data_IF_897665570208
#
_entry.id   IF_897665570208
#
_cell.length_a   1.000
_cell.length_b   1.000
_cell.length_c   1.000
_cell.angle_alpha   90.00
_cell.angle_beta   90.00
_cell.angle_gamma   90.00
#
_symmetry.space_group_name_H-M   'P 1'
#
loop_
_entity.id
_entity.type
_entity.pdbx_description
1 polymer ?
#
# COMPACT_ATOMS: atom_id res chain seq x y z
N UNK A 1 12.94 -17.22 34.46
CA UNK A 1 13.14 -16.78 33.36
C UNK A 1 12.58 -17.69 32.27
N UNK A 2 12.23 -18.79 32.40
CA UNK A 2 10.92 -19.47 30.92
C UNK A 2 9.98 -18.65 31.34
N UNK A 3 9.01 -18.60 32.36
CA UNK A 3 7.58 -18.17 33.06
C UNK A 3 7.20 -16.83 32.26
N UNK A 4 8.56 -15.46 32.65
CA UNK A 4 8.81 -14.39 31.77
C UNK A 4 8.88 -14.62 30.18
N UNK A 5 9.32 -15.31 29.93
CA UNK A 5 9.27 -15.47 28.23
C UNK A 5 8.14 -15.78 27.51
N UNK A 6 7.47 -16.64 28.15
CA UNK A 6 6.09 -17.79 27.89
C UNK A 6 5.28 -16.16 27.88
N UNK A 7 5.20 -15.75 28.89
CA UNK A 7 4.55 -15.06 29.23
C UNK A 7 4.57 -13.51 28.46
N UNK A 8 5.76 -12.86 27.47
CA UNK A 8 5.80 -12.11 26.77
C UNK A 8 5.64 -12.51 25.68
N UNK A 9 5.71 -13.89 24.99
CA UNK A 9 5.37 -14.53 23.69
C UNK A 9 3.97 -14.31 23.71
N UNK A 10 3.21 -14.84 24.93
CA UNK A 10 1.88 -14.55 25.07
C UNK A 10 1.13 -13.05 24.75
N UNK A 11 1.76 -11.77 25.39
CA UNK A 11 1.18 -10.49 24.87
C UNK A 11 1.44 -10.25 24.17
N UNK A 12 2.95 -10.87 23.06
CA UNK A 12 3.09 -10.47 21.64
C UNK A 12 1.97 -10.80 21.01
N UNK A 13 1.88 -12.24 21.25
CA UNK A 13 0.75 -12.42 20.37
C UNK A 13 -0.73 -12.23 20.02
N UNK A 14 -0.98 -12.07 21.58
CA UNK A 14 -2.27 -11.02 21.59
C UNK A 14 -2.30 -10.14 21.11
N UNK A 15 -1.68 -8.84 21.44
CA UNK A 15 -1.31 -7.73 20.37
C UNK A 15 -1.02 -7.70 18.98
N UNK A 16 -0.70 -9.08 18.62
CA UNK A 16 -0.32 -9.19 17.00
C UNK A 16 -2.57 -9.88 16.57
N UNK A 17 -2.68 -10.39 17.11
CA UNK A 17 -4.23 -10.65 17.15
C UNK A 17 -5.08 -9.60 17.29
N UNK A 18 -5.32 -8.79 18.13
CA UNK A 18 -6.12 -7.51 18.30
C UNK A 18 -5.66 -6.63 17.24
N UNK A 19 -4.53 -6.36 16.36
CA UNK A 19 -4.48 -5.36 15.25
C UNK A 19 -4.61 -6.14 14.09
N UNK A 20 -4.28 -7.36 13.77
CA UNK A 20 -5.11 -8.20 12.38
C UNK A 20 -6.82 -8.05 12.78
N UNK A 21 -7.40 -8.20 13.80
CA UNK A 21 -9.17 -7.89 13.64
C UNK A 21 -9.12 -6.57 13.92
N UNK A 22 -8.37 -6.03 13.97
CA UNK A 22 -8.47 -4.51 13.61
C UNK A 22 -8.45 -4.31 12.20
N UNK A 23 -7.44 -4.74 11.62
CA UNK A 23 -6.98 -4.54 10.16
C UNK A 23 -7.96 -5.23 9.34
N UNK A 24 -9.05 -6.40 9.66
CA UNK A 24 -10.00 -6.60 9.30
C UNK A 24 -11.46 -5.69 9.14
N UNK A 25 -11.35 -5.51 10.66
CA UNK A 25 -12.80 -4.40 10.44
C UNK A 25 -12.54 -3.31 10.08
N UNK A 26 -11.12 -2.44 9.54
CA UNK A 26 -11.03 -1.86 8.81
C UNK A 26 -11.33 -1.97 7.72
N UNK A 27 -10.64 -2.85 6.84
CA UNK A 27 -11.25 -3.67 5.46
C UNK A 27 -12.62 -3.91 5.25
N UNK A 28 -13.62 -4.17 6.44
CA UNK A 28 -14.64 -4.41 6.14
C UNK A 28 -15.50 -2.99 5.71
N UNK A 29 -15.27 -1.99 6.89
CA UNK A 29 -15.75 -0.74 6.85
C UNK A 29 -15.45 0.51 5.65
N UNK A 30 -14.31 -0.21 5.33
CA UNK A 30 -13.27 0.95 4.34
C UNK A 30 -14.38 0.41 2.98
N UNK A 31 -14.45 -1.14 2.46
CA UNK A 31 -15.15 -1.58 1.36
C UNK A 31 -16.95 -1.71 1.73
N UNK A 32 -17.64 -1.17 2.99
CA UNK A 32 -18.76 -1.17 3.08
C UNK A 32 -19.01 0.25 2.65
N UNK A 33 -18.26 1.33 2.76
CA UNK A 33 -18.30 2.76 3.01
C UNK A 33 -17.87 2.65 1.07
N UNK A 34 -16.79 2.52 0.31
CA UNK A 34 -16.57 2.21 -0.85
C UNK A 34 -17.93 1.74 -1.84
N UNK A 35 -18.53 1.26 -1.16
CA UNK A 35 -19.85 0.29 -1.96
C UNK A 35 -21.13 0.85 -2.01
N UNK A 36 -21.40 1.35 -0.72
CA UNK A 36 -22.80 2.08 0.01
C UNK A 36 -22.87 3.21 -0.89
N UNK A 37 -21.80 4.16 -0.71
CA UNK A 37 -21.82 5.57 -1.31
C UNK A 37 -23.04 6.76 -0.77
N UNK A 38 -22.71 6.70 0.93
CA UNK A 38 -23.94 6.93 1.80
C UNK A 38 -23.13 8.50 1.97
N UNK A 39 -23.68 9.22 1.31
CA UNK A 39 -23.25 10.74 1.39
C UNK A 39 -23.46 11.52 2.87
N UNK A 40 -24.12 11.14 4.07
CA UNK A 40 -24.18 11.17 5.40
C UNK A 40 -23.28 10.54 5.81
N UNK A 41 -22.37 9.68 5.79
CA UNK A 41 -21.64 8.50 6.89
C UNK A 41 -20.54 8.19 6.43
N UNK A 42 -20.24 8.87 4.66
CA UNK A 42 -18.96 8.38 4.04
C UNK A 42 -18.14 9.25 5.04
N UNK A 43 -17.85 10.79 4.78
CA UNK A 43 -17.07 11.49 5.59
C UNK A 43 -16.41 11.36 6.91
N UNK A 44 -17.81 11.10 8.09
CA UNK A 44 -17.52 10.61 9.13
C UNK A 44 -16.51 9.39 9.18
N UNK A 45 -17.16 8.26 8.73
CA UNK A 45 -16.52 7.08 8.36
C UNK A 45 -14.94 6.93 7.95
N UNK A 46 -14.36 7.95 7.06
CA UNK A 46 -13.57 7.63 6.20
C UNK A 46 -12.38 8.62 7.28
N UNK A 47 -12.67 9.75 8.16
CA UNK A 47 -12.09 10.51 9.16
C UNK A 47 -11.83 9.43 10.60
N UNK A 48 -12.99 8.87 10.79
CA UNK A 48 -12.45 8.13 11.61
C UNK A 48 -11.21 6.32 11.09
N UNK A 49 -11.63 6.26 10.15
CA UNK A 49 -10.77 5.37 9.49
C UNK A 49 -9.24 5.70 9.36
N UNK A 50 -9.26 7.10 8.46
CA UNK A 50 -8.05 8.05 8.69
C UNK A 50 -7.16 7.85 10.09
N UNK A 51 -7.84 8.23 11.02
CA UNK A 51 -7.47 7.95 12.86
C UNK A 51 -6.73 6.87 12.79
N UNK A 52 -7.50 5.88 12.80
CA UNK A 52 -7.33 4.11 12.88
C UNK A 52 -5.52 4.06 12.28
N UNK A 53 -5.72 4.24 11.10
CA UNK A 53 -4.38 3.92 10.03
C UNK A 53 -3.73 4.97 10.57
N UNK A 54 -3.77 5.90 10.69
CA UNK A 54 -2.43 6.95 11.77
C UNK A 54 -1.99 6.09 12.70
N UNK A 55 -2.97 5.82 13.72
CA UNK A 55 -2.21 5.16 14.94
C UNK A 55 -1.57 3.48 14.37
N UNK A 56 -1.47 2.89 13.55
CA UNK A 56 -1.51 1.43 12.73
C UNK A 56 0.00 1.99 12.01
N UNK A 57 -0.05 2.69 11.38
CA UNK A 57 1.35 3.43 10.43
C UNK A 57 2.18 4.06 11.89
N UNK A 58 2.04 4.51 12.98
CA UNK A 58 2.94 4.92 13.66
C UNK A 58 3.49 3.88 14.88
N UNK A 59 2.13 2.90 14.99
CA UNK A 59 2.68 1.57 16.40
C UNK A 59 3.25 0.59 15.48
N UNK A 60 2.24 0.01 14.45
CA UNK A 60 2.63 -1.47 13.99
C UNK A 60 2.87 -1.90 12.55
N UNK A 61 3.54 -0.63 12.02
CA UNK A 61 3.79 -0.35 10.69
C UNK A 61 4.15 -1.93 9.80
N UNK A 62 5.31 -2.10 10.61
CA UNK A 62 5.70 -3.82 9.63
C UNK A 62 4.73 -4.26 9.94
N UNK A 63 4.14 -4.97 10.88
CA UNK A 63 2.97 -5.92 10.75
C UNK A 63 1.96 -6.33 10.42
N UNK A 64 1.56 -4.67 10.34
CA UNK A 64 0.02 -4.36 9.57
C UNK A 64 0.37 -4.82 7.68
N UNK A 65 1.91 -4.27 7.33
CA UNK A 65 2.13 -4.08 6.34
C UNK A 65 2.36 -5.54 5.43
N UNK A 66 2.98 -6.55 6.52
CA UNK A 66 2.78 -7.80 6.26
C UNK A 66 1.87 -8.37 6.04
N UNK A 67 0.94 -8.06 7.46
CA UNK A 67 -1.00 -8.43 7.30
C UNK A 67 -1.25 -8.58 5.95
N UNK A 68 -1.32 -7.12 5.58
CA UNK A 68 -2.49 -6.54 4.36
C UNK A 68 -1.37 -7.18 3.35
N UNK A 69 -0.42 -7.54 2.89
CA UNK A 69 0.32 -7.80 1.75
C UNK A 69 0.38 -9.17 1.59
N UNK A 70 0.22 -10.03 2.90
CA UNK A 70 -0.32 -11.75 2.59
C UNK A 70 -2.09 -12.10 2.35
N UNK A 71 -2.44 -11.31 3.01
CA UNK A 71 -4.28 -11.53 2.52
C UNK A 71 -4.70 -11.79 1.66
N UNK A 72 -5.23 -12.69 1.37
CA UNK A 72 -5.55 -13.24 -0.01
C UNK A 72 -7.07 -12.53 0.20
N UNK A 73 -7.40 -11.66 0.32
CA UNK A 73 -9.13 -11.25 -0.48
C UNK A 73 -9.31 -10.97 -1.30
N UNK A 74 -10.34 -11.72 -2.02
CA UNK A 74 -11.11 -11.54 -3.64
C UNK A 74 -11.22 -9.61 -3.69
N UNK A 75 -11.15 -9.04 -2.54
CA UNK A 75 -11.59 -7.51 -2.50
C UNK A 75 -9.88 -6.64 -2.58
N UNK A 76 -9.29 -7.14 -3.78
CA UNK A 76 -8.08 -6.67 -4.24
C UNK A 76 -7.95 -4.89 -4.65
N UNK A 77 -9.01 -4.08 -4.44
CA UNK A 77 -8.93 -2.91 -4.45
C UNK A 77 -8.85 -2.13 -3.31
N UNK A 78 -9.61 -2.69 -2.53
CA UNK A 78 -9.47 -2.22 -1.06
C UNK A 78 -8.64 -2.32 -0.30
N UNK A 79 -8.06 -3.57 -0.40
CA UNK A 79 -6.43 -3.76 0.05
C UNK A 79 -5.19 -3.51 -0.39
N UNK A 80 -5.03 -2.87 -1.87
CA UNK A 80 -4.41 -1.52 -2.36
C UNK A 80 -4.38 -0.78 -1.99
N UNK A 81 -5.96 -0.01 -1.52
CA UNK A 81 -6.21 1.03 -1.07
C UNK A 81 -5.16 0.89 0.57
N UNK A 82 -5.83 0.38 1.28
CA UNK A 82 -5.12 0.04 2.43
C UNK A 82 -3.50 0.33 2.92
N UNK A 83 -2.76 -0.51 1.50
CA UNK A 83 -1.55 -0.70 1.50
C UNK A 83 -1.24 1.00 1.09
N UNK A 84 -1.20 1.44 0.48
CA UNK A 84 -0.92 2.49 0.44
C UNK A 84 -1.53 3.80 1.07
N UNK A 85 -2.22 3.66 1.74
CA UNK A 85 -2.68 4.19 2.71
C UNK A 85 -1.66 4.23 3.62
N UNK A 86 -1.37 3.18 4.23
CA UNK A 86 -0.08 2.56 5.52
C UNK A 86 1.00 3.71 4.77
N UNK A 87 1.44 2.85 3.58
CA UNK A 87 2.72 3.55 3.12
C UNK A 87 2.93 5.25 2.98
N UNK A 88 1.94 5.31 2.51
CA UNK A 88 1.60 7.05 2.40
C UNK A 88 1.87 7.56 3.97
N UNK A 89 1.08 7.25 4.46
CA UNK A 89 1.69 7.74 6.53
C UNK A 89 2.99 7.77 6.66
N UNK A 90 3.09 6.72 6.58
CA UNK A 90 4.85 6.21 6.93
C UNK A 90 6.01 7.36 6.24
N UNK A 91 5.81 7.44 4.79
CA UNK A 91 6.72 8.20 3.83
C UNK A 91 6.54 9.45 4.25
N UNK A 92 5.15 10.05 3.91
CA UNK A 92 5.17 11.25 4.37
C UNK A 92 5.31 11.79 6.04
N UNK A 93 5.34 11.27 7.57
CA UNK A 93 5.83 11.45 8.59
C UNK A 93 7.39 11.41 8.52
N UNK A 94 8.15 10.28 7.62
CA UNK A 94 10.02 10.34 7.43
C UNK A 94 10.11 11.71 6.76
N UNK A 95 8.96 12.07 5.66
CA UNK A 95 9.54 12.97 4.82
C UNK A 95 9.66 14.71 5.57
N UNK A 96 9.11 14.83 6.78
CA UNK A 96 8.95 16.12 7.46
C UNK A 96 8.45 17.31 6.22
N UNK A 97 7.76 17.18 5.56
CA UNK A 97 7.31 17.91 4.45
C UNK A 97 5.76 18.25 4.96
N UNK A 98 5.08 17.64 5.32
CA UNK A 98 3.87 17.75 6.12
C UNK A 98 2.96 18.28 7.15
N UNK A 99 2.68 18.66 7.11
CA UNK A 99 1.44 18.97 8.79
C UNK A 99 0.54 17.58 8.87
N UNK A 100 0.65 17.26 10.00
CA UNK A 100 -0.47 16.63 10.53
C UNK A 100 -2.07 16.46 9.69
N UNK A 101 -2.54 17.45 9.83
CA UNK A 101 -3.59 18.13 9.32
C UNK A 101 -3.56 17.21 7.57
N UNK A 102 -2.44 17.91 6.75
CA UNK A 102 -2.53 17.43 5.37
C UNK A 102 -2.11 16.20 5.20
N UNK A 103 -1.47 15.22 6.19
CA UNK A 103 -0.90 13.75 5.81
C UNK A 103 -2.28 13.36 6.55
N UNK A 104 -2.93 13.80 6.92
CA UNK A 104 -4.92 13.04 7.27
C UNK A 104 -5.64 13.18 5.97
N UNK A 105 -5.56 14.04 5.20
CA UNK A 105 -5.96 14.17 4.25
C UNK A 105 -5.73 13.87 2.94
N UNK A 106 -4.32 13.43 3.05
CA UNK A 106 -3.52 12.91 1.87
C UNK A 106 -4.02 11.30 2.18
N UNK A 107 -3.85 10.84 3.42
CA UNK A 107 -4.08 9.56 3.96
C UNK A 107 -5.61 9.17 3.22
N UNK A 108 -6.41 10.20 3.86
CA UNK A 108 -8.06 9.89 2.96
C UNK A 108 -8.21 9.88 1.59
N UNK A 109 -7.14 10.80 1.08
CA UNK A 109 -6.75 10.56 -0.64
C UNK A 109 -6.61 9.00 -1.03
N UNK A 110 -5.98 8.51 -0.23
CA UNK A 110 -4.99 7.05 -0.55
C UNK A 110 -6.39 6.00 -0.56
N UNK A 111 -7.15 6.19 0.54
CA UNK A 111 -8.17 5.21 1.25
C UNK A 111 -9.36 5.53 -0.03
N UNK A 112 -9.39 6.43 -0.96
CA UNK A 112 -10.37 6.55 -1.87
C UNK A 112 -10.09 6.78 -3.39
N UNK A 113 -8.67 7.17 -3.50
CA UNK A 113 -7.93 7.62 -4.82
C UNK A 113 -8.80 6.54 -6.09
N UNK A 114 -9.34 5.46 -6.00
CA UNK A 114 -10.19 4.79 -7.24
C UNK A 114 -11.42 4.71 -6.92
N UNK A 115 -12.11 5.16 -6.43
CA UNK A 115 -13.34 4.90 -6.00
C UNK A 115 -14.27 5.13 -7.12
N UNK A 116 -13.88 5.49 -8.14
CA UNK A 116 -14.67 5.67 -9.24
C UNK A 116 -14.32 4.42 -10.49
N UNK A 117 -13.49 3.18 -9.85
CA UNK A 117 -13.19 2.19 -10.92
C UNK A 117 -12.67 0.91 -10.16
N UNK A 118 -12.79 0.38 -8.90
CA UNK A 118 -13.13 -0.72 -8.09
C UNK A 118 -13.19 -1.46 -8.35
N UNK A 119 -14.59 -1.69 -9.67
CA UNK A 119 -14.55 -2.57 -10.20
C UNK A 119 -13.48 -3.45 -11.76
N UNK A 120 -13.37 -2.08 -12.08
CA UNK A 120 -12.33 -2.49 -12.81
C UNK A 120 -11.25 -2.95 -12.42
N UNK A 121 -10.93 -2.62 -11.58
CA UNK A 121 -9.53 -2.81 -10.61
C UNK A 121 -9.66 -4.34 -10.56
N UNK A 122 -10.47 -4.77 -9.87
CA UNK A 122 -10.91 -6.19 -9.52
C UNK A 122 -10.91 -6.76 -10.48
N UNK A 123 -11.19 -6.74 -12.16
CA UNK A 123 -11.28 -7.46 -13.04
C UNK A 123 -9.89 -7.50 -13.72
N UNK A 124 -9.29 -6.15 -13.27
CA UNK A 124 -7.47 -5.96 -14.13
C UNK A 124 -6.61 -7.10 -13.02
N UNK A 125 -7.00 -7.55 -12.05
CA UNK A 125 -6.14 -8.45 -11.37
C UNK A 125 -5.89 -9.40 -12.17
N UNK A 126 -6.73 -9.89 -12.31
CA UNK A 126 -6.61 -11.73 -13.13
C UNK A 126 -6.66 -11.73 -14.93
N UNK A 127 -6.74 -10.35 -15.28
CA UNK A 127 -6.36 -10.14 -17.32
C UNK A 127 -5.42 -10.22 -17.08
N UNK A 128 -5.34 -10.98 -18.39
CA UNK A 128 -4.24 -11.68 -19.21
C UNK A 128 -3.86 -10.47 -20.58
N UNK A 129 -5.28 -10.56 -20.83
CA UNK A 129 -5.23 -9.55 -21.92
C UNK A 129 -4.72 -8.42 -22.10
N UNK A 130 -4.19 -7.86 -23.39
CA UNK A 130 -4.21 -5.93 -23.13
C UNK A 130 -5.20 -5.15 -22.71
N UNK A 131 -5.32 -4.90 -22.28
CA UNK A 131 -6.39 -3.51 -22.26
C UNK A 131 -6.99 -2.83 -23.19
N UNK A 132 -8.54 -3.17 -23.31
CA UNK A 132 -9.19 -2.60 -24.31
C UNK A 132 -9.26 -0.67 -24.47
N UNK A 133 -9.47 -0.61 -25.13
CA UNK A 133 -9.78 1.22 -25.67
C UNK A 133 -10.33 1.67 -24.54
N UNK A 134 -11.40 1.12 -23.95
CA UNK A 134 -12.71 1.68 -22.63
C UNK A 134 -11.69 1.30 -21.78
N UNK A 135 -11.31 0.52 -21.58
CA UNK A 135 -10.57 -0.10 -20.15
C UNK A 135 -9.48 0.91 -20.23
N UNK A 136 -8.48 1.32 -21.12
CA UNK A 136 -7.41 2.70 -20.86
C UNK A 136 -8.09 4.18 -20.79
N UNK A 137 -9.28 4.03 -21.62
CA UNK A 137 -10.07 5.73 -21.46
C UNK A 137 -10.46 5.52 -20.00
N UNK A 138 -11.05 4.59 -18.77
CA UNK A 138 -11.29 4.30 -17.75
C UNK A 138 -10.53 4.74 -17.00
N UNK A 139 -9.13 3.87 -17.07
CA UNK A 139 -7.97 4.54 -16.25
C UNK A 139 -7.92 5.72 -16.36
N UNK A 140 -7.30 6.19 -17.41
CA UNK A 140 -7.17 7.66 -17.57
C UNK A 140 -7.89 8.71 -17.00
N UNK A 141 -8.78 8.42 -17.13
CA UNK A 141 -10.09 9.56 -16.51
C UNK A 141 -10.13 9.51 -14.76
N UNK A 142 -10.03 8.10 -14.25
CA UNK A 142 -10.70 7.79 -12.85
C UNK A 142 -9.93 8.83 -11.81
N UNK A 143 -8.84 9.60 -12.05
CA UNK A 143 -9.03 10.67 -10.93
C UNK A 143 -9.43 12.04 -10.94
N UNK A 144 -9.99 12.17 -12.05
CA UNK A 144 -11.13 13.35 -12.03
C UNK A 144 -12.26 12.71 -11.59
N UNK A 145 -12.82 11.55 -12.01
CA UNK A 145 -14.12 11.32 -11.63
C UNK A 145 -14.06 10.28 -10.64
N UNK A 146 -13.08 10.03 -9.63
CA UNK A 146 -13.01 9.87 -8.31
C UNK A 146 -13.20 11.24 -7.77
N UNK A 147 -12.71 12.15 -7.85
CA UNK A 147 -12.73 13.45 -7.47
C UNK A 147 -13.91 13.99 -7.40
N UNK A 148 -14.58 14.19 -8.71
CA UNK A 148 -16.05 14.51 -8.81
C UNK A 148 -17.01 13.66 -7.77
N UNK A 149 -17.00 12.05 -7.85
CA UNK A 149 -17.77 11.54 -6.69
C UNK A 149 -17.68 11.69 -5.82
N UNK A 150 -16.15 12.15 -4.71
CA UNK A 150 -15.86 12.47 -3.35
C UNK A 150 -16.96 13.47 -3.20
N UNK A 151 -16.92 14.64 -4.41
CA UNK A 151 -17.76 15.51 -3.94
C UNK A 151 -18.78 15.41 -3.63
N UNK A 152 -19.52 14.76 -5.01
CA UNK A 152 -21.15 14.19 -4.89
C UNK A 152 -21.33 13.52 -3.03
N UNK A 153 -20.17 12.65 -2.65
CA UNK A 153 -20.10 12.59 -1.03
C UNK A 153 -20.08 13.07 0.07
N UNK A 154 -19.78 14.65 -0.30
CA UNK A 154 -19.65 15.20 0.80
C UNK A 154 -18.28 15.58 1.17
N UNK A 155 -17.70 15.44 0.51
CA UNK A 155 -16.44 15.74 0.90
C UNK A 155 -15.94 17.42 0.14
N UNK A 156 -15.35 18.27 0.94
CA UNK A 156 -14.87 19.39 1.06
C UNK A 156 -13.30 19.49 0.94
N UNK A 157 -12.86 18.67 1.66
CA UNK A 157 -11.39 18.75 2.16
C UNK A 157 -10.64 18.75 0.77
N UNK A 158 -10.26 20.35 0.28
CA UNK A 158 -9.96 20.37 -1.49
C UNK A 158 -8.51 19.68 -1.58
N UNK A 159 -7.72 19.59 -0.06
CA UNK A 159 -6.25 18.91 0.30
C UNK A 159 -6.35 17.14 -0.39
N UNK A 160 -7.70 16.67 0.24
CA UNK A 160 -8.15 15.49 -0.06
C UNK A 160 -8.31 15.07 -1.73
N UNK A 161 -9.28 16.07 -2.62
CA UNK A 161 -10.16 16.27 -3.48
C UNK A 161 -8.78 16.35 -4.74
N UNK A 162 -7.96 17.43 -4.18
CA UNK A 162 -6.81 17.11 -5.01
C UNK A 162 -5.65 16.35 -5.47
N UNK A 163 -5.35 15.61 -4.14
CA UNK A 163 -4.52 14.66 -4.42
C UNK A 163 -4.86 13.62 -5.29
N UNK A 164 -6.67 13.27 -4.88
CA UNK A 164 -7.25 12.40 -5.61
C UNK A 164 -7.39 12.81 -6.99
N UNK A 165 -7.39 13.71 -7.43
CA UNK A 165 -7.59 14.32 -9.10
C UNK A 165 -6.14 14.31 -9.60
N UNK A 166 -5.03 14.49 -8.93
CA UNK A 166 -3.65 14.80 -9.20
C UNK A 166 -2.60 13.53 -9.20
N UNK A 167 -3.45 12.55 -8.62
CA UNK A 167 -2.34 11.28 -8.22
C UNK A 167 -1.41 10.58 -8.96
N UNK A 168 -1.90 10.73 -10.83
CA UNK A 168 -0.97 10.50 -12.09
C UNK A 168 -0.73 11.11 -12.81
N UNK A 169 -0.91 12.53 -12.25
CA UNK A 169 -0.16 13.78 -12.73
C UNK A 169 1.46 13.42 -12.22
N UNK A 170 2.56 14.00 -13.32
CA UNK A 170 3.89 13.91 -12.66
C UNK A 170 4.48 15.14 -12.75
N UNK A 171 5.43 15.32 -12.01
CA UNK A 171 6.13 16.78 -12.05
C UNK A 171 6.42 16.87 -13.43
N UNK A 172 6.83 16.44 -14.29
CA UNK A 172 7.60 16.72 -15.99
C UNK A 172 6.22 16.54 -16.56
N UNK A 173 5.10 16.79 -16.40
CA UNK A 173 3.79 16.54 -17.54
C UNK A 173 3.96 15.53 -18.19
N UNK A 174 4.52 14.89 -18.43
CA UNK A 174 4.23 13.39 -18.85
C UNK A 174 3.52 12.62 -18.23
N UNK A 175 2.75 12.79 -16.92
CA UNK A 175 1.43 11.98 -16.44
C UNK A 175 0.06 12.18 -16.74
N UNK A 176 -0.85 11.84 -16.59
CA UNK A 176 -2.08 11.95 -16.74
C UNK A 176 -3.35 12.21 -15.78
N UNK A 177 -4.66 12.88 -16.00
CA UNK A 177 -5.42 13.02 -17.63
C UNK A 177 -4.75 14.35 -17.96
N UNK A 178 -4.40 15.34 -17.11
CA UNK A 178 -4.23 16.72 -17.89
C UNK A 178 -2.82 16.97 -18.26
N UNK A 179 -1.60 16.13 -17.59
CA UNK A 179 -0.42 16.14 -18.25
C UNK A 179 -0.27 17.55 -17.81
N UNK A 180 -0.56 17.98 -16.50
CA UNK A 180 -0.20 19.47 -15.70
C UNK A 180 1.28 19.42 -14.70
N UNK A 181 2.56 19.80 -15.54
CA UNK A 181 3.91 19.97 -14.51
C UNK A 181 3.49 20.80 -13.47
N UNK A 182 4.25 20.46 -12.09
CA UNK A 182 4.06 20.06 -11.10
C UNK A 182 3.19 20.48 -10.31
N UNK A 183 2.78 19.34 -10.47
CA UNK A 183 1.74 18.48 -9.24
C UNK A 183 2.03 18.62 -8.00
N UNK A 184 0.99 18.66 -7.02
CA UNK A 184 1.31 19.27 -6.36
C UNK A 184 2.34 18.18 -4.86
N UNK A 185 2.67 18.33 -3.68
CA UNK A 185 3.45 17.84 -2.77
C UNK A 185 2.98 16.29 -2.71
N UNK A 186 1.70 16.31 -1.96
CA UNK A 186 0.83 15.47 -1.54
C UNK A 186 0.54 14.38 -2.46
N UNK A 187 -0.33 15.43 -4.31
CA UNK A 187 -0.37 14.10 -5.22
C UNK A 187 1.16 12.82 -5.70
N UNK A 188 2.18 13.95 -5.86
CA UNK A 188 3.36 13.05 -5.67
C UNK A 188 3.59 12.17 -5.30
N UNK A 189 3.25 12.49 -3.62
CA UNK A 189 3.63 11.36 -2.36
C UNK A 189 2.38 10.05 -2.59
N UNK A 190 1.04 10.50 -2.97
CA UNK A 190 -0.20 9.69 -3.44
C UNK A 190 0.27 8.76 -4.89
N UNK A 191 0.88 9.50 -5.96
CA UNK A 191 1.80 8.57 -6.71
C UNK A 191 2.63 7.65 -6.88
N UNK A 192 3.74 8.12 -5.68
CA UNK A 192 4.65 7.35 -5.53
C UNK A 192 4.52 5.93 -4.84
N UNK A 193 3.80 6.14 -3.94
CA UNK A 193 2.93 5.13 -3.04
C UNK A 193 2.08 4.00 -3.28
N UNK A 194 1.50 4.64 -4.31
CA UNK A 194 0.37 3.65 -5.74
C UNK A 194 1.39 3.01 -6.04
N UNK A 195 1.93 3.76 -6.44
CA UNK A 195 2.73 3.21 -7.94
C UNK A 195 3.53 1.51 -7.06
N UNK A 196 4.73 2.45 -6.03
CA UNK A 196 5.22 0.72 -5.53
C UNK A 196 4.52 0.05 -5.53
N UNK A 197 3.39 0.31 -4.64
CA UNK A 197 2.48 -1.09 -4.26
C UNK A 197 1.46 -2.08 -5.30
N UNK A 198 1.25 -1.01 -6.60
CA UNK A 198 0.84 -1.87 -7.43
C UNK A 198 1.83 -2.71 -8.35
N UNK A 199 3.39 -2.25 -7.80
CA UNK A 199 4.28 -3.25 -7.95
C UNK A 199 4.42 -4.49 -7.90
N UNK A 200 4.58 -4.07 -6.37
CA UNK A 200 4.66 -5.62 -5.55
C UNK A 200 3.11 -6.21 -5.47
N UNK A 201 1.87 -5.95 -5.72
CA UNK A 201 0.60 -6.94 -5.84
C UNK A 201 1.35 -7.73 -6.54
N UNK A 202 0.39 -8.92 -6.40
CA UNK A 202 0.39 -10.19 -7.04
C UNK A 202 -0.65 -10.32 -8.26
N UNK A 203 -0.32 -10.79 -9.30
CA UNK A 203 -0.69 -10.80 -10.57
C UNK A 203 -0.52 -11.73 -11.37
N UNK A 204 -1.99 -12.83 -11.96
CA UNK A 204 -1.37 -13.58 -12.16
C UNK A 204 -0.35 -13.58 -13.79
N UNK A 205 -0.80 -12.77 -14.49
CA UNK A 205 -0.28 -12.84 -15.64
C UNK A 205 1.34 -12.34 -15.49
N UNK A 206 1.92 -12.05 -14.64
CA UNK A 206 3.81 -11.63 -14.61
C UNK A 206 4.08 -12.55 -13.46
N UNK A 207 5.56 -12.08 -13.53
CA UNK A 207 6.39 -12.11 -12.43
C UNK A 207 6.20 -10.97 -11.36
N UNK A 208 5.82 -11.02 -10.16
CA UNK A 208 5.68 -9.74 -9.35
C UNK A 208 7.29 -9.14 -9.22
N UNK A 209 7.14 -7.80 -8.82
CA UNK A 209 8.28 -7.14 -9.25
C UNK A 209 9.35 -7.42 -7.35
N UNK A 210 10.02 -7.70 -7.53
CA UNK A 210 10.88 -7.83 -6.05
C UNK A 210 11.10 -5.92 -5.30
N UNK A 211 10.46 -6.32 -4.39
CA UNK A 211 10.90 -4.57 -3.92
C UNK A 211 12.21 -4.01 -4.32
N UNK A 212 12.93 -4.40 -4.43
CA UNK A 212 14.33 -4.02 -5.74
C UNK A 212 14.42 -3.52 -6.88
N UNK A 213 13.54 -4.21 -7.57
CA UNK A 213 12.89 -4.16 -9.01
C UNK A 213 11.74 -3.05 -9.14
N UNK A 214 11.01 -2.59 -7.97
CA UNK A 214 9.81 -1.78 -7.89
C UNK A 214 10.49 -0.07 -7.89
N UNK A 215 11.26 -0.52 -6.70
CA UNK A 215 12.59 1.10 -6.17
C UNK A 215 12.97 1.86 -7.65
N UNK A 216 13.86 0.53 -8.20
CA UNK A 216 14.89 1.02 -9.70
C UNK A 216 14.04 1.51 -10.27
N UNK A 217 12.49 0.63 -10.56
CA UNK A 217 11.50 1.11 -11.27
C UNK A 217 11.15 2.75 -11.25
N UNK A 218 10.52 2.84 -10.14
CA UNK A 218 10.32 4.22 -9.62
C UNK A 218 11.45 5.47 -9.83
N UNK A 219 12.85 5.32 -9.63
CA UNK A 219 14.00 5.68 -9.49
C UNK A 219 14.22 6.54 -11.25
N UNK A 220 13.66 5.19 -12.12
CA UNK A 220 13.61 6.00 -13.59
C UNK A 220 12.92 6.90 -14.01
N UNK A 221 12.18 7.46 -13.14
CA UNK A 221 11.18 8.84 -13.20
C UNK A 221 12.40 10.17 -12.78
N UNK A 222 12.87 10.54 -13.51
CA UNK A 222 13.97 11.58 -13.21
C UNK A 222 13.62 13.07 -12.47
N UNK A 223 12.33 12.74 -11.86
CA UNK A 223 12.15 13.67 -11.23
C UNK A 223 12.98 13.94 -9.69
N UNK A 224 13.40 14.86 -9.11
CA UNK A 224 13.85 14.72 -7.57
C UNK A 224 13.15 14.86 -6.43
N UNK A 225 11.95 15.37 -6.42
CA UNK A 225 10.85 15.02 -5.65
C UNK A 225 10.05 13.57 -5.76
N UNK A 226 9.91 13.23 -6.90
CA UNK A 226 9.90 11.81 -7.18
C UNK A 226 10.40 10.89 -6.39
N UNK A 227 11.85 10.86 -6.86
CA UNK A 227 13.22 10.53 -6.59
C UNK A 227 12.88 10.62 -4.84
N UNK A 228 12.65 11.40 -4.09
CA UNK A 228 13.47 11.93 -2.70
C UNK A 228 11.90 10.64 -2.27
N UNK A 229 11.11 10.65 -2.36
CA UNK A 229 9.92 10.33 -1.75
C UNK A 229 10.14 8.50 -2.02
N UNK A 230 10.64 8.27 -3.28
CA UNK A 230 11.17 6.53 -3.29
C UNK A 230 11.95 6.20 -2.43
N UNK A 231 13.26 7.47 -2.36
CA UNK A 231 14.48 6.88 -1.31
C UNK A 231 14.23 6.43 0.29
N UNK A 232 13.18 7.61 0.66
CA UNK A 232 12.51 7.26 2.10
C UNK A 232 11.82 5.90 2.15
N UNK A 233 10.92 5.46 0.60
CA UNK A 233 10.28 3.96 0.47
C UNK A 233 11.48 3.36 0.67
N UNK A 234 12.36 3.20 0.24
CA UNK A 234 13.46 2.42 0.38
C UNK A 234 14.05 2.41 1.90
N UNK A 235 14.11 3.30 2.43
CA UNK A 235 14.57 3.45 3.80
C UNK A 235 14.19 2.86 5.11
N UNK A 236 12.34 3.35 4.98
CA UNK A 236 11.50 2.87 5.27
C UNK A 236 10.93 1.46 5.42
N UNK A 237 11.04 1.01 4.10
CA UNK A 237 10.43 -0.94 3.85
C UNK A 237 11.07 -1.39 3.76
N UNK A 238 12.68 -1.01 3.17
CA UNK A 238 13.76 -1.72 2.73
C UNK A 238 13.59 -2.76 1.13
N UNK A 239 14.84 -3.41 0.91
CA UNK A 239 14.24 -4.26 -0.29
C UNK A 239 13.51 -5.61 0.10
N UNK A 240 13.39 -5.76 0.75
CA UNK A 240 12.82 -6.84 2.25
C UNK A 240 11.56 -6.55 2.44
N UNK A 241 10.52 -5.20 2.32
CA UNK A 241 9.60 -5.18 2.89
C UNK A 241 9.15 -6.68 4.02
N UNK A 242 8.21 -5.89 5.37
CA UNK A 242 8.01 -6.85 6.26
C UNK A 242 6.86 -7.79 5.16
N UNK A 243 6.82 -8.66 5.68
CA UNK A 243 6.01 -10.04 5.01
C UNK A 243 6.33 -10.69 3.64
N UNK A 244 8.14 -10.11 3.15
CA UNK A 244 8.44 -10.80 1.64
C UNK A 244 9.08 -12.24 2.24
N UNK A 245 9.12 -13.64 1.70
CA UNK A 245 9.56 -14.41 1.35
C UNK A 245 11.12 -14.51 0.57
N UNK A 246 11.93 -14.49 1.90
CA UNK A 246 13.33 -14.93 1.20
C UNK A 246 13.91 -16.11 1.41
N UNK A 247 14.59 -16.13 1.02
CA UNK A 247 16.12 -17.66 0.58
C UNK A 247 17.19 -17.53 1.83
N UNK A 248 17.44 -17.44 2.27
CA UNK A 248 18.24 -17.38 2.94
C UNK A 248 20.05 -18.14 2.29
N UNK A 249 21.45 -17.93 3.23
CA UNK A 249 22.52 -19.16 2.66
C UNK A 249 22.14 -20.07 3.62
N UNK A 250 22.02 -21.18 3.35
CA UNK A 250 22.17 -22.39 3.77
C UNK A 250 20.78 -22.96 2.89
N UNK A 251 20.37 -22.43 2.26
CA UNK A 251 19.09 -23.26 1.88
C UNK A 251 17.97 -23.51 2.96
N UNK A 252 17.79 -22.23 3.30
CA UNK A 252 16.23 -21.51 4.40
C UNK A 252 15.73 -21.02 3.90
N UNK A 253 14.57 -20.81 3.87
CA UNK A 253 12.73 -19.75 3.97
C UNK A 253 12.80 -19.29 4.99
N UNK A 254 12.70 -18.07 4.67
CA UNK A 254 12.05 -17.04 6.27
C UNK A 254 10.89 -16.17 5.33
N UNK A 255 10.40 -15.55 6.03
CA UNK A 255 9.59 -14.18 5.95
C UNK A 255 10.11 -13.02 6.83
N UNK A 256 10.46 -11.85 6.12
CA UNK A 256 10.89 -10.85 6.93
C UNK A 256 9.63 -10.28 7.57
N UNK A 257 10.54 -9.78 8.93
CA UNK A 257 8.64 -9.85 9.58
C UNK A 257 8.99 -7.75 10.11
N UNK A 258 10.07 -7.11 10.07
CA UNK A 258 10.56 -6.31 10.58
C UNK A 258 12.04 -5.68 9.86
N UNK A 259 12.05 -4.35 9.36
CA UNK A 259 13.07 -3.89 9.34
C UNK A 259 14.21 -3.95 9.77
N UNK A 260 15.39 -4.12 9.37
CA UNK A 260 16.43 -4.01 9.94
C UNK A 260 17.19 -2.79 9.91
N UNK A 261 18.40 -2.62 10.69
CA UNK A 261 19.56 -1.85 10.70
C UNK A 261 19.87 -1.17 9.18
N UNK A 262 19.76 -1.91 8.05
CA UNK A 262 19.71 -1.22 6.79
C UNK A 262 18.54 -1.98 6.06
N UNK A 263 18.13 -1.24 4.83
CA UNK A 263 17.37 -1.61 3.68
C UNK A 263 17.56 -3.06 3.32
N UNK A 264 18.48 -3.43 3.50
CA UNK A 264 19.06 -4.72 2.86
C UNK A 264 19.39 -5.88 3.85
N UNK A 265 18.80 -5.44 4.86
CA UNK A 265 19.70 -6.57 6.51
C UNK A 265 17.76 -6.58 7.69
N UNK A 266 16.87 -7.06 6.88
CA UNK A 266 15.58 -7.51 7.79
C UNK A 266 15.86 -8.68 8.82
N UNK A 267 15.41 -8.05 9.47
CA UNK A 267 14.70 -9.31 10.69
C UNK A 267 13.73 -10.65 9.94
N UNK A 268 14.40 -11.63 10.18
CA UNK A 268 13.73 -13.26 9.20
C UNK A 268 12.84 -13.87 10.20
N UNK A 269 11.78 -14.09 10.28
CA UNK A 269 11.76 -15.73 11.31
C UNK A 269 11.85 -16.27 9.80
N UNK A 270 12.56 -17.72 10.05
CA UNK A 270 13.18 -18.79 9.44
C UNK A 270 12.00 -20.19 9.90
N UNK A 271 11.24 -19.91 8.94
CA UNK A 271 10.62 -21.18 9.38
C UNK A 271 10.25 -22.66 8.65
N UNK A 272 11.54 -22.91 7.77
CA UNK A 272 11.99 -23.98 6.42
C UNK A 272 13.45 -24.51 6.43
N UNK A 273 14.16 -25.09 6.55
CA UNK A 273 14.84 -25.99 5.64
C UNK A 273 14.31 -26.84 4.22
N UNK A 274 15.02 -25.85 3.17
CA UNK A 274 14.64 -26.44 1.94
C UNK A 274 15.08 -27.68 1.80
N UNK A 275 14.73 -28.82 1.18
CA UNK A 275 15.47 -30.10 1.21
C UNK A 275 16.76 -29.82 0.08
N UNK A 276 18.22 -30.15 0.43
CA UNK A 276 18.98 -30.46 -0.69
C UNK A 276 18.83 -30.76 -2.31
N UNK A 277 19.25 -29.76 -3.39
CA UNK A 277 18.47 -29.88 -4.62
C UNK A 277 19.29 -31.24 -4.68
N UNK A 278 18.44 -32.45 -4.71
CA UNK A 278 19.47 -33.78 -5.02
C UNK A 278 17.98 -35.28 -4.03
N UNK A 279 17.67 -34.14 -3.36
CA UNK A 279 16.82 -35.74 -2.36
C UNK A 279 15.53 -35.33 -2.37
N UNK A 280 14.95 -35.36 -4.03
CA UNK A 280 13.13 -35.45 -4.36
C UNK A 280 12.30 -35.13 -3.39
N UNK A 281 12.24 -34.13 -2.46
CA UNK A 281 10.99 -34.11 -1.93
C UNK A 281 9.83 -32.56 -2.22
N UNK A 282 9.45 -33.82 -2.85
CA UNK A 282 7.97 -33.18 -3.74
C UNK A 282 7.38 -31.59 -2.21
N UNK A 283 7.49 -30.47 -2.52
CA UNK A 283 6.84 -29.59 -1.98
C UNK A 283 5.44 -29.59 -1.75
N UNK A 284 5.24 -29.89 -0.34
CA UNK A 284 3.47 -30.51 -0.17
C UNK A 284 2.84 -29.02 -0.31
N UNK A 285 1.54 -28.82 -0.89
CA UNK A 285 1.11 -27.72 -0.43
C UNK A 285 0.54 -27.30 1.18
#
# INVERSE_FOLDING_TARGET
ALETELTQSTLLYLQAQDLFEELDCCHKVLSKALVDEEPETFVPVLNELAERFRHIAVHHFDLAYAYLAWHTSDDYPVMHHMLVALTLMRVGMCSNQFSEAELMSHLKAALTMNISMLTLQARLRGQTEPLSRDQRETIRKHPEASANKLKLLGVKDEVWLESVRMHHELPDGSGYPNQVPNANLGAVLLSVCDSFNARMAQRDYRNNFTAEQAVKDLFSHADPLYSSFTAIILEELGIYPAGSLVQLMGNQIGCSLIRGETAISPVVLVFRNLPNPGTGAALVD
#
